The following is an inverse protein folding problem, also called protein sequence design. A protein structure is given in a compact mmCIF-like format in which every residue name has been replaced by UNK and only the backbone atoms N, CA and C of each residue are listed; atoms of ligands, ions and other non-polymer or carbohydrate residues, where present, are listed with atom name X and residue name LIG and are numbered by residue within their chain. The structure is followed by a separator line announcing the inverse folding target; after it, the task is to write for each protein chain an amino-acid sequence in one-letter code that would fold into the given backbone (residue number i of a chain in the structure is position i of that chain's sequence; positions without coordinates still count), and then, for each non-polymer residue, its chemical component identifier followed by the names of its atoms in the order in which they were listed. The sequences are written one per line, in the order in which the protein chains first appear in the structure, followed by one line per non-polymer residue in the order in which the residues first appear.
data_IF_767401449787
#
_entry.id   IF_767401449787
#
_cell.length_a   1.000
_cell.length_b   1.000
_cell.length_c   1.000
_cell.angle_alpha   90.00
_cell.angle_beta   90.00
_cell.angle_gamma   90.00
#
_symmetry.space_group_name_H-M   'P 1'
#
loop_
_entity.id
_entity.type
_entity.pdbx_description
1 polymer ?
#
# COMPACT_ATOMS: atom_id res chain seq x y z
N UNK A 1 7.21 14.04 -3.53
CA UNK A 1 6.32 13.58 -2.70
C UNK A 1 5.40 15.08 -2.37
N UNK A 2 4.90 15.34 -3.42
CA UNK A 2 3.54 16.69 -2.93
C UNK A 2 2.17 15.45 -2.98
N UNK A 3 2.16 15.60 -1.84
CA UNK A 3 0.70 14.48 -1.03
C UNK A 3 0.44 15.44 0.79
N UNK A 4 -0.09 15.95 1.25
CA UNK A 4 0.05 16.34 2.62
C UNK A 4 -0.55 14.87 3.19
N UNK A 5 0.39 13.60 2.92
CA UNK A 5 -0.41 12.29 3.18
C UNK A 5 0.74 11.64 4.01
N UNK A 6 0.54 10.64 4.94
CA UNK A 6 1.89 9.35 5.19
C UNK A 6 2.20 8.49 3.86
N UNK A 7 3.30 7.91 4.53
CA UNK A 7 3.46 6.80 3.78
C UNK A 7 2.66 6.04 3.75
N UNK A 8 1.81 5.25 4.74
CA UNK A 8 0.94 4.33 4.60
C UNK A 8 -0.41 4.79 4.20
N UNK A 9 -0.85 6.10 4.14
CA UNK A 9 -1.90 6.64 2.83
C UNK A 9 -1.23 6.40 1.47
N UNK A 10 -0.07 6.94 1.10
CA UNK A 10 0.53 6.47 -0.31
C UNK A 10 0.59 4.93 -0.64
N UNK A 11 0.71 3.91 0.15
CA UNK A 11 1.12 2.89 -0.22
C UNK A 11 -0.40 1.99 -0.48
N UNK A 12 -1.69 2.64 0.41
CA UNK A 12 -2.39 2.15 0.51
C UNK A 12 -3.08 2.67 -0.84
N UNK A 13 -3.02 3.72 -1.56
CA UNK A 13 -3.54 4.57 -2.58
C UNK A 13 -3.15 3.65 -3.73
N UNK A 14 -1.95 3.52 -3.54
CA UNK A 14 -1.25 2.47 -4.57
C UNK A 14 -2.09 1.33 -5.14
N UNK A 15 -2.01 0.19 -3.98
CA UNK A 15 -2.64 -0.63 -3.84
C UNK A 15 -4.35 -0.60 -4.26
N UNK A 16 -4.88 0.17 -4.18
CA UNK A 16 -6.39 0.48 -4.49
C UNK A 16 -5.98 1.08 -6.19
N UNK A 17 -5.08 1.90 -6.59
CA UNK A 17 -5.54 2.32 -8.11
C UNK A 17 -5.05 1.14 -8.67
N UNK A 18 -4.43 0.05 -8.23
CA UNK A 18 -4.29 -1.20 -9.34
C UNK A 18 -5.12 -1.85 -8.90
N UNK A 19 -6.20 -1.69 -8.42
CA UNK A 19 -7.68 -2.25 -8.45
C UNK A 19 -7.36 -3.32 -7.30
N UNK A 20 -7.10 -2.92 -5.98
CA UNK A 20 -6.92 -4.52 -4.97
C UNK A 20 -7.74 -3.88 -4.61
N UNK A 21 -8.28 -4.72 -3.52
CA UNK A 21 -8.68 -4.74 -2.08
C UNK A 21 -7.60 -4.57 -1.00
N UNK A 22 -6.96 -3.57 -0.62
CA UNK A 22 -6.11 -3.56 0.31
C UNK A 22 -6.95 -3.77 1.98
N UNK A 23 -6.40 -4.46 2.83
CA UNK A 23 -6.97 -5.06 4.31
C UNK A 23 -5.87 -4.65 5.27
N UNK A 24 -5.48 -2.79 5.88
CA UNK A 24 -4.97 -2.51 6.28
C UNK A 24 -4.92 -2.72 7.96
N UNK A 25 -4.18 -3.25 8.71
CA UNK A 25 -4.38 -3.79 10.45
C UNK A 25 -4.57 -2.41 11.24
N UNK A 26 -5.13 -1.97 12.13
CA UNK A 26 -4.72 -1.46 13.18
C UNK A 26 -5.84 -1.25 14.03
N UNK A 27 -5.15 -0.63 15.57
CA UNK A 27 -5.95 -0.68 16.67
C UNK A 27 -6.14 0.09 16.93
N UNK A 28 -5.52 1.86 16.09
CA UNK A 28 -5.73 2.77 16.72
C UNK A 28 -6.45 3.57 16.08
N UNK A 29 -7.21 4.58 16.21
CA UNK A 29 -8.93 5.14 15.49
C UNK A 29 -8.00 6.28 14.97
N UNK A 30 -7.00 6.83 14.69
CA UNK A 30 -6.07 7.43 14.24
C UNK A 30 -5.90 7.29 13.28
N UNK A 31 -5.11 5.81 12.90
CA UNK A 31 -4.94 5.02 12.04
C UNK A 31 -5.95 5.13 11.22
N UNK A 32 -6.89 4.36 11.69
CA UNK A 32 -8.39 4.08 11.29
C UNK A 32 -8.96 5.03 10.32
N UNK A 33 -9.10 6.38 10.57
CA UNK A 33 -9.28 7.26 10.04
C UNK A 33 -8.02 7.62 9.05
N UNK A 34 -7.32 7.64 9.12
CA UNK A 34 -5.89 7.93 8.10
C UNK A 34 -6.04 6.89 6.88
N UNK A 35 -6.22 5.50 6.86
CA UNK A 35 -6.80 4.73 5.91
C UNK A 35 -7.20 4.89 5.42
N UNK A 36 -8.79 5.14 5.69
CA UNK A 36 -9.53 5.40 5.29
C UNK A 36 -9.72 6.59 4.24
N UNK A 37 -9.30 7.63 4.62
CA UNK A 37 -8.88 8.72 4.14
C UNK A 37 -7.89 8.68 3.02
N UNK A 38 -6.97 7.07 2.72
CA UNK A 38 -6.22 7.04 1.49
C UNK A 38 -6.92 6.99 0.03
N UNK A 39 -7.96 6.38 0.24
CA UNK A 39 -8.86 6.33 -1.10
C UNK A 39 -9.31 7.47 -2.05
N UNK A 40 -9.21 8.60 -1.23
CA UNK A 40 -9.57 10.01 -1.68
C UNK A 40 -8.00 10.54 -2.56
N UNK A 41 -7.38 10.15 -2.48
CA UNK A 41 -5.58 10.23 -2.70
C UNK A 41 -5.55 9.82 -4.18
N UNK A 42 -4.85 10.62 -5.32
CA UNK A 42 -4.96 10.48 -6.54
C UNK A 42 -3.58 10.59 -6.99
N UNK A 43 -2.85 9.11 -7.28
CA UNK A 43 -1.63 9.34 -7.67
C UNK A 43 -1.67 9.13 -9.10
N UNK A 44 -0.36 10.17 -9.41
CA UNK A 44 0.17 10.26 -10.74
C UNK A 44 0.72 8.83 -11.65
N UNK A 45 0.44 9.10 -13.30
CA UNK A 45 1.86 7.45 -13.89
C UNK A 45 2.55 7.35 -13.24
N UNK A 46 3.22 9.28 -12.99
CA UNK A 46 4.86 9.37 -12.43
C UNK A 46 4.88 8.72 -11.03
N UNK A 47 3.75 9.14 -10.05
CA UNK A 47 3.80 8.33 -8.53
C UNK A 47 4.02 6.86 -8.68
N UNK A 48 2.80 6.46 -9.45
CA UNK A 48 2.80 5.04 -9.76
C UNK A 48 4.54 3.78 -10.12
N UNK A 49 4.51 4.62 -10.97
CA UNK A 49 6.23 4.39 -12.04
C UNK A 49 7.01 4.48 -10.96
N UNK A 50 7.13 5.62 -9.73
CA UNK A 50 8.73 5.83 -9.24
C UNK A 50 8.02 4.60 -8.46
N UNK A 51 6.92 4.15 -7.59
CA UNK A 51 6.92 3.28 -6.37
C UNK A 51 7.35 1.72 -7.52
N UNK A 52 6.57 1.67 -8.32
CA UNK A 52 6.85 0.51 -8.51
C UNK A 52 8.41 -0.06 -9.01
N UNK A 53 9.14 0.97 -9.24
CA UNK A 53 10.55 1.05 -9.07
C UNK A 53 11.58 1.03 -7.93
N UNK A 54 10.44 0.88 -7.30
CA UNK A 54 11.42 0.51 -5.62
C UNK A 54 11.86 -1.55 -5.84
N UNK A 55 12.97 -1.33 -4.69
CA UNK A 55 12.75 -2.63 -4.63
C UNK A 55 11.83 -3.19 -3.87
N UNK A 56 11.35 -4.46 -4.50
CA UNK A 56 10.84 -5.44 -4.20
C UNK A 56 11.33 -6.29 -3.14
N UNK A 57 11.31 -6.16 -1.97
CA UNK A 57 11.32 -6.81 -0.91
C UNK A 57 11.10 -8.14 -0.74
N UNK A 58 11.53 -9.46 -0.35
CA UNK A 58 11.05 -10.85 -0.43
C UNK A 58 9.88 -10.88 0.66
N UNK A 59 9.11 -11.89 0.08
CA UNK A 59 7.86 -12.75 0.78
C UNK A 59 8.21 -12.46 2.07
N UNK A 60 7.35 -11.52 2.97
CA UNK A 60 7.34 -11.30 3.97
C UNK A 60 5.89 -12.38 4.85
N UNK A 61 5.59 -12.91 4.46
CA UNK A 61 4.33 -14.26 4.66
C UNK A 61 4.85 -15.54 3.88
N UNK A 62 5.65 -16.23 4.40
CA UNK A 62 6.46 -17.34 4.14
C UNK A 62 6.50 -18.79 5.15
N UNK A 63 5.45 -18.94 5.79
CA UNK A 63 5.58 -20.26 6.62
C UNK A 63 6.08 -21.69 6.07
N UNK A 64 6.34 -22.76 6.80
CA UNK A 64 7.11 -23.82 6.16
C UNK A 64 6.04 -25.06 5.50
N UNK A 65 4.62 -24.47 5.56
CA UNK A 65 3.52 -24.94 4.89
C UNK A 65 3.19 -24.07 3.67
N UNK A 66 3.36 -23.13 3.25
CA UNK A 66 3.75 -22.66 2.09
C UNK A 66 3.79 -23.25 0.80
N UNK A 67 3.26 -23.21 -0.21
CA UNK A 67 3.27 -23.80 -1.45
C UNK A 67 4.68 -23.46 -2.17
N UNK A 68 5.31 -23.93 -3.06
CA UNK A 68 6.49 -23.41 -3.76
C UNK A 68 6.08 -22.32 -4.31
N UNK A 69 6.62 -21.26 -3.94
CA UNK A 69 6.13 -19.92 -4.95
C UNK A 69 7.11 -19.88 -6.00
N UNK A 70 6.42 -19.51 -7.15
CA UNK A 70 6.61 -18.91 -8.31
C UNK A 70 8.08 -18.30 -8.70
#
# INVERSE_FOLDING_TARGET
VEHDASAAQIALAWELHKGYVAIPSTTKVSHLRSNLAAQKLRLTDENMADIEALDQRDRLIDPDFSPDWD
#
